data_IF_854388553165
#
_entry.id   IF_854388553165
#
_cell.length_a   1.000
_cell.length_b   1.000
_cell.length_c   1.000
_cell.angle_alpha   90.00
_cell.angle_beta   90.00
_cell.angle_gamma   90.00
#
_symmetry.space_group_name_H-M   'P 1'
#
loop_
_entity.id
_entity.type
_entity.pdbx_description
1 polymer ?
#
# COMPACT_ATOMS: atom_id res chain seq x y z
N UNK A 1 6.91 -16.27 -7.29
CA UNK A 1 6.02 -16.73 -7.68
C UNK A 1 4.91 -15.47 -7.28
N UNK A 2 4.04 -14.67 -8.48
CA UNK A 2 3.34 -13.09 -7.86
C UNK A 2 2.31 -13.87 -7.03
N UNK A 3 2.08 -13.23 -5.93
CA UNK A 3 0.52 -13.62 -5.71
C UNK A 3 -0.57 -12.47 -6.00
N UNK A 4 -1.83 -13.36 -6.28
CA UNK A 4 -2.45 -12.82 -7.48
C UNK A 4 -2.45 -12.55 -8.49
N UNK A 5 -1.95 -13.03 -9.28
CA UNK A 5 -1.74 -12.63 -10.95
C UNK A 5 -2.74 -12.41 -11.63
N UNK A 6 -3.78 -12.42 -10.91
CA UNK A 6 -4.95 -11.74 -11.79
C UNK A 6 -5.50 -10.78 -11.36
N UNK A 7 -5.05 -9.61 -10.24
CA UNK A 7 -5.43 -8.83 -9.55
C UNK A 7 -4.34 -7.71 -10.44
N UNK A 8 -3.01 -8.34 -10.58
CA UNK A 8 -2.10 -7.09 -10.89
C UNK A 8 -1.04 -7.61 -12.30
N UNK A 9 -1.18 -6.60 -12.95
CA UNK A 9 -0.36 -6.78 -14.46
C UNK A 9 0.92 -5.76 -14.55
N UNK A 10 2.20 -6.32 -15.03
CA UNK A 10 3.17 -5.83 -15.20
C UNK A 10 3.41 -5.17 -16.76
N UNK A 11 3.17 -3.84 -16.83
CA UNK A 11 3.34 -3.29 -18.63
C UNK A 11 4.78 -2.69 -18.72
N UNK A 12 4.91 -2.35 -19.52
CA UNK A 12 5.80 -1.00 -20.10
C UNK A 12 5.47 0.51 -19.68
N UNK A 13 6.18 1.33 -19.13
CA UNK A 13 6.04 2.75 -18.95
C UNK A 13 5.19 3.84 -20.23
N UNK A 14 4.36 3.09 -20.24
CA UNK A 14 3.23 3.65 -21.30
C UNK A 14 2.03 4.97 -20.70
N UNK A 15 2.11 5.64 -21.36
CA UNK A 15 1.51 7.04 -20.68
C UNK A 15 0.35 6.80 -19.68
N UNK A 16 0.48 6.74 -18.49
CA UNK A 16 -0.45 6.63 -17.48
C UNK A 16 -2.07 7.11 -17.24
N UNK A 17 -2.47 8.02 -18.26
CA UNK A 17 -3.48 8.17 -19.34
C UNK A 17 -3.95 7.47 -19.66
N UNK A 18 -3.50 6.41 -20.34
CA UNK A 18 -4.17 5.36 -21.63
C UNK A 18 -4.46 4.39 -20.22
N UNK A 19 -3.79 3.79 -18.97
CA UNK A 19 -4.39 3.17 -18.43
C UNK A 19 -5.59 3.88 -17.65
N UNK A 20 -5.33 4.67 -17.24
CA UNK A 20 -6.58 5.79 -16.47
C UNK A 20 -8.03 5.68 -17.22
N UNK A 21 -7.81 6.06 -18.37
CA UNK A 21 -8.89 5.18 -19.60
C UNK A 21 -10.00 4.01 -19.71
N UNK A 22 -8.76 3.00 -19.41
CA UNK A 22 -9.30 1.42 -18.97
C UNK A 22 -10.05 1.06 -18.26
N UNK A 23 -9.66 1.89 -17.03
CA UNK A 23 -10.16 1.73 -15.35
C UNK A 23 -9.35 1.39 -14.82
N UNK A 24 -7.76 1.11 -15.32
CA UNK A 24 -6.54 0.23 -14.68
C UNK A 24 -6.04 1.45 -14.30
N UNK A 25 -4.87 1.36 -13.20
CA UNK A 25 -4.76 2.41 -12.15
C UNK A 25 -3.44 1.90 -11.95
N UNK A 26 -2.08 2.93 -12.04
CA UNK A 26 -0.65 2.35 -11.71
C UNK A 26 -0.60 2.09 -10.21
N UNK A 27 -0.19 1.29 -10.16
CA UNK A 27 0.32 1.10 -8.27
C UNK A 27 2.09 1.65 -7.95
N UNK A 28 2.18 2.94 -7.08
CA UNK A 28 2.71 3.38 -6.76
C UNK A 28 4.16 2.12 -6.22
N UNK A 29 5.07 1.96 -6.65
CA UNK A 29 5.81 0.98 -5.81
C UNK A 29 7.33 1.64 -5.97
N UNK A 30 8.08 0.97 -4.46
CA UNK A 30 9.02 1.42 -4.29
C UNK A 30 10.25 0.77 -4.99
N UNK A 31 11.12 1.74 -6.01
CA UNK A 31 12.26 1.50 -6.43
C UNK A 31 13.00 0.02 -6.28
N UNK A 32 13.12 -0.63 -5.39
CA UNK A 32 13.97 -1.80 -4.86
C UNK A 32 12.83 -2.98 -5.22
N UNK A 33 11.83 -2.93 -5.59
CA UNK A 33 10.37 -3.85 -5.25
C UNK A 33 10.11 -3.87 -7.22
N UNK A 34 9.73 -2.83 -7.69
CA UNK A 34 9.52 -2.51 -8.80
C UNK A 34 10.24 -3.43 -9.90
N UNK A 35 9.88 -3.82 -10.55
CA UNK A 35 10.52 -4.55 -11.96
C UNK A 35 11.19 -3.47 -13.10
N UNK A 36 12.17 -3.76 -13.05
CA UNK A 36 13.05 -3.28 -13.58
C UNK A 36 12.39 -2.61 -14.91
N UNK A 37 12.38 -1.52 -15.42
CA UNK A 37 11.80 -0.79 -16.32
C UNK A 37 10.78 -0.88 -16.64
N UNK A 38 9.85 -1.47 -15.75
CA UNK A 38 8.25 -1.78 -15.96
C UNK A 38 7.39 -1.20 -14.52
N UNK A 39 5.71 -0.79 -14.86
CA UNK A 39 5.14 -0.26 -13.84
C UNK A 39 4.15 -1.38 -13.77
N UNK A 40 3.42 -1.70 -12.28
CA UNK A 40 2.68 -2.29 -11.75
C UNK A 40 1.78 -1.99 -11.62
N UNK A 41 0.64 -2.46 -12.75
CA UNK A 41 -1.08 -1.54 -12.64
C UNK A 41 -2.20 -2.93 -11.93
N UNK A 42 -2.73 -1.89 -11.64
CA UNK A 42 -4.05 -2.76 -11.23
C UNK A 42 -5.30 -3.06 -11.87
N UNK A 43 -5.63 -4.41 -12.30
CA UNK A 43 -6.94 -5.30 -12.91
C UNK A 43 -7.82 -3.82 -12.29
N UNK A 44 -8.80 -3.99 -13.34
CA UNK A 44 -10.06 -3.88 -13.31
C UNK A 44 -10.79 -4.45 -11.82
N UNK A 45 -10.92 -5.79 -11.83
CA UNK A 45 -10.67 -6.73 -11.07
C UNK A 45 -10.22 -6.39 -9.68
N UNK A 46 -9.14 -5.71 -9.60
CA UNK A 46 -8.41 -4.90 -7.86
C UNK A 46 -9.00 -4.37 -7.27
N UNK A 47 -9.68 -3.38 -8.11
CA UNK A 47 -10.44 -2.40 -8.02
C UNK A 47 -12.00 -2.43 -7.51
N UNK A 48 -12.15 -3.13 -8.40
CA UNK A 48 -13.40 -3.62 -7.52
C UNK A 48 -13.73 -4.60 -6.46
N UNK A 49 -12.56 -5.40 -6.08
CA UNK A 49 -12.33 -6.06 -4.89
C UNK A 49 -12.12 -5.05 -3.53
N UNK A 50 -11.39 -4.27 -3.92
CA UNK A 50 -10.94 -3.43 -3.23
C UNK A 50 -12.49 -2.00 -2.72
N UNK A 51 -13.16 -1.66 -3.47
CA UNK A 51 -14.46 -1.47 -3.23
C UNK A 51 -15.26 -2.03 -2.61
N UNK A 52 -15.45 -3.27 -2.98
CA UNK A 52 -15.73 -4.67 -2.23
C UNK A 52 -15.13 -4.52 -0.49
N UNK A 53 -14.04 -4.22 -0.34
CA UNK A 53 -13.64 -4.61 1.11
C UNK A 53 -14.21 -3.69 1.86
N UNK A 54 -13.86 -2.29 0.90
CA UNK A 54 -13.84 -1.05 1.73
C UNK A 54 -15.78 -1.02 2.22
N UNK A 55 -16.57 -1.41 1.51
CA UNK A 55 -17.60 -1.60 1.91
C UNK A 55 -18.14 -2.43 2.99
N UNK A 56 -17.56 -3.57 3.23
CA UNK A 56 -17.33 -4.26 4.49
C UNK A 56 -17.99 -3.79 6.21
N UNK A 57 -17.59 -2.37 6.31
CA UNK A 57 -17.65 -2.07 7.35
C UNK A 57 -16.97 -2.66 8.45
N UNK A 58 -15.54 -2.61 8.37
CA UNK A 58 -15.12 -3.58 9.67
C UNK A 58 -14.90 -2.18 10.54
N UNK A 59 -15.62 -2.18 11.66
CA UNK A 59 -14.95 -1.20 12.79
C UNK A 59 -15.15 -2.32 13.78
N UNK A 60 -13.42 -2.59 14.03
CA UNK A 60 -12.69 -3.35 15.44
C UNK A 60 -12.51 -2.48 16.44
N UNK A 61 -12.96 -2.91 17.69
CA UNK A 61 -12.36 -2.49 19.18
C UNK A 61 -11.33 -2.28 19.08
N UNK A 62 -10.65 -0.85 19.27
CA UNK A 62 -8.93 -0.61 19.58
C UNK A 62 -8.95 -1.28 21.15
N UNK A 63 -8.06 -2.48 21.67
CA UNK A 63 -7.97 -2.19 23.05
C UNK A 63 -6.67 -1.90 23.30
N UNK A 64 -7.32 -0.48 23.96
CA UNK A 64 -6.29 0.26 24.50
C UNK A 64 -5.84 -0.44 25.78
N UNK A 65 -4.62 -1.24 25.65
CA UNK A 65 -3.79 -1.67 26.47
C UNK A 65 -3.12 -0.06 27.63
N UNK A 66 -3.79 -0.60 28.66
CA UNK A 66 -3.40 0.21 29.89
C UNK A 66 -2.14 0.54 30.02
N UNK A 67 -0.99 0.11 29.22
CA UNK A 67 0.12 0.34 29.47
C UNK A 67 0.60 1.92 30.60
N UNK A 68 0.80 1.40 31.78
CA UNK A 68 1.53 2.61 32.39
C UNK A 68 2.49 3.33 31.98
N UNK A 69 2.30 4.21 31.03
CA UNK A 69 3.66 5.10 31.08
C UNK A 69 4.12 5.77 32.00
N UNK A 70 5.25 4.65 32.38
CA UNK A 70 6.64 5.54 33.39
C UNK A 70 6.99 6.71 32.72
N UNK A 71 6.78 7.65 32.95
CA UNK A 71 7.48 9.10 32.20
C UNK A 71 8.40 9.38 32.59
N UNK A 72 9.58 8.08 32.79
CA UNK A 72 10.67 8.11 33.95
C UNK A 72 11.99 8.16 32.39
N UNK A 73 11.64 8.61 31.49
CA UNK A 73 13.03 8.53 30.43
C UNK A 73 12.84 9.34 30.04
N UNK A 74 12.98 11.04 29.69
CA UNK A 74 13.72 11.67 28.67
C UNK A 74 14.80 11.39 28.06
N UNK A 75 14.70 10.31 26.70
CA UNK A 75 15.93 10.23 25.74
C UNK A 75 16.38 11.98 26.07
N UNK A 76 17.10 12.06 26.54
CA UNK A 76 17.75 13.52 26.32
C UNK A 76 19.02 13.40 25.08
N UNK A 77 18.81 14.20 24.59
CA UNK A 77 19.54 14.40 23.34
C UNK A 77 21.02 15.02 23.79
N UNK A 78 21.66 14.52 24.50
CA UNK A 78 22.94 15.26 25.00
C UNK A 78 23.83 14.22 24.80
N UNK A 79 24.34 12.85 24.54
CA UNK A 79 25.44 12.30 24.63
C UNK A 79 25.78 12.17 23.12
N UNK A 80 25.67 12.88 22.15
CA UNK A 80 26.86 13.42 21.13
C UNK A 80 27.62 14.67 21.23
N UNK A 81 28.52 14.48 22.48
CA UNK A 81 29.62 15.37 21.98
C UNK A 81 30.67 14.58 22.42
#
# INVERSE_FOLDING_TARGET
MRPYPWLFKEDEVCAKEVYAAGGERIVPVPEGFAPKGKVVISTKDALDLVAYLLSLDHAYPIEVRKGTVDRATPWTADELR
#
